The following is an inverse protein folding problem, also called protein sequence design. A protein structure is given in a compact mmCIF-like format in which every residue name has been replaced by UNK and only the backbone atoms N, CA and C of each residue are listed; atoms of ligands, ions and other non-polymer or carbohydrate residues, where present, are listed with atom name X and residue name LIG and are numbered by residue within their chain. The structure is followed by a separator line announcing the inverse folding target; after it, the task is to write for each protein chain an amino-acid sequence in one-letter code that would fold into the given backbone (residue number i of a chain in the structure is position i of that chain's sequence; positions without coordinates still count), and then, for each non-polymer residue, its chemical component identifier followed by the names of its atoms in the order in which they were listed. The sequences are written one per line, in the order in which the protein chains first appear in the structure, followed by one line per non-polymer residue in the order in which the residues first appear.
data_IF_371353089671
#
_entry.id   IF_371353089671
#
_cell.length_a   1.000
_cell.length_b   1.000
_cell.length_c   1.000
_cell.angle_alpha   90.00
_cell.angle_beta   90.00
_cell.angle_gamma   90.00
#
_symmetry.space_group_name_H-M   'P 1'
#
loop_
_entity.id
_entity.type
_entity.pdbx_description
1 polymer ?
#
# COMPACT_ATOMS: atom_id res chain seq x y z
N UNK A 1 -4.18 5.59 -14.27
CA UNK A 1 -4.83 5.17 -12.66
C UNK A 1 -6.80 5.52 -12.43
N UNK A 2 -7.46 4.44 -11.82
CA UNK A 2 -8.97 5.26 -12.28
C UNK A 2 -9.18 6.18 -10.83
N UNK A 3 -9.85 7.22 -11.52
CA UNK A 3 -9.92 8.32 -10.38
C UNK A 3 -10.47 8.04 -9.10
N UNK A 4 -11.19 6.50 -8.73
CA UNK A 4 -11.40 6.12 -7.68
C UNK A 4 -10.68 5.55 -6.78
N UNK A 5 -9.21 5.12 -7.42
CA UNK A 5 -7.60 4.97 -6.83
C UNK A 5 -7.21 6.23 -6.48
N UNK A 6 -7.10 7.41 -7.19
CA UNK A 6 -6.55 8.63 -6.57
C UNK A 6 -7.17 9.12 -5.65
N UNK A 7 -8.67 8.86 -5.42
CA UNK A 7 -9.24 9.64 -4.18
C UNK A 7 -9.12 8.93 -3.22
N UNK A 8 -9.42 7.38 -3.34
CA UNK A 8 -8.74 6.64 -2.23
C UNK A 8 -7.56 6.93 -1.41
N UNK A 9 -6.59 7.28 -2.40
CA UNK A 9 -5.09 7.75 -1.70
C UNK A 9 -5.13 9.04 -1.00
N UNK A 10 -5.59 10.08 -2.17
CA UNK A 10 -5.80 11.39 -1.44
C UNK A 10 -6.62 11.48 0.06
N UNK A 11 -7.93 10.37 0.37
CA UNK A 11 -8.27 9.87 1.42
C UNK A 11 -7.55 9.54 2.36
N UNK A 12 -6.47 8.29 2.04
CA UNK A 12 -5.56 7.80 2.57
C UNK A 12 -4.25 8.63 3.63
N UNK A 13 -3.80 9.41 2.73
CA UNK A 13 -2.88 10.84 3.02
C UNK A 13 -3.78 11.38 4.38
N UNK A 14 -4.82 11.50 4.20
CA UNK A 14 -5.73 12.47 4.71
C UNK A 14 -5.83 12.31 5.99
N UNK A 15 -6.18 10.86 5.93
CA UNK A 15 -6.89 10.65 7.17
C UNK A 15 -5.44 9.75 7.84
N UNK A 16 -4.91 9.29 7.49
CA UNK A 16 -3.33 8.33 7.97
C UNK A 16 -2.07 9.02 8.71
N UNK A 17 -2.15 9.37 9.43
CA UNK A 17 -0.88 9.86 9.74
C UNK A 17 -0.04 8.67 10.92
N UNK A 18 1.37 8.69 10.88
CA UNK A 18 2.03 8.13 11.90
C UNK A 18 1.38 8.16 13.39
N UNK A 19 0.91 9.15 13.36
CA UNK A 19 0.39 9.53 15.30
C UNK A 19 -1.59 9.01 14.83
N UNK A 20 -1.98 8.81 13.98
CA UNK A 20 -3.04 7.91 14.24
C UNK A 20 -3.82 8.88 12.50
N UNK A 21 -5.92 8.66 12.61
CA UNK A 21 -6.32 9.43 12.57
C UNK A 21 -6.67 11.19 12.67
N UNK A 22 -6.45 11.71 12.04
CA UNK A 22 -6.41 13.22 12.27
C UNK A 22 -7.26 14.13 11.61
N UNK A 23 -7.88 13.80 10.33
CA UNK A 23 -8.79 14.56 9.35
C UNK A 23 -9.68 13.75 9.14
N UNK A 24 -10.91 13.87 9.56
CA UNK A 24 -12.18 12.82 8.62
C UNK A 24 -12.44 13.47 6.97
N UNK A 25 -12.48 12.24 6.18
CA UNK A 25 -12.25 12.76 4.88
C UNK A 25 -13.66 13.34 4.35
N UNK A 26 -14.89 12.48 5.10
CA UNK A 26 -16.25 13.09 4.69
C UNK A 26 -16.93 14.22 5.36
N UNK A 27 -15.67 15.18 6.47
CA UNK A 27 -16.18 16.42 7.25
C UNK A 27 -15.69 17.13 6.18
N UNK A 28 -14.55 17.16 5.14
CA UNK A 28 -13.73 17.90 4.36
C UNK A 28 -14.83 17.97 3.33
N UNK A 29 -14.66 19.86 2.77
CA UNK A 29 -15.13 20.54 2.03
C UNK A 29 -14.37 19.47 0.64
N UNK A 30 -15.26 19.80 -1.20
CA UNK A 30 -14.89 19.43 -2.08
C UNK A 30 -13.87 20.49 -2.54
N UNK A 31 -13.44 21.80 -2.16
CA UNK A 31 -12.28 22.26 -1.84
C UNK A 31 -11.16 21.50 -1.24
N UNK A 32 -11.15 21.63 -0.41
CA UNK A 32 -10.49 20.76 0.75
C UNK A 32 -9.83 19.52 0.09
N UNK A 33 -10.80 18.83 -0.55
CA UNK A 33 -10.33 17.42 -0.67
C UNK A 33 -9.81 17.58 -2.16
N UNK A 34 -10.17 18.49 -3.23
CA UNK A 34 -9.12 19.41 -4.15
C UNK A 34 -7.77 19.04 -3.91
N UNK A 35 -7.60 19.66 -2.70
CA UNK A 35 -5.84 20.01 -2.29
C UNK A 35 -5.17 18.31 -1.82
N UNK A 36 -6.14 17.98 -1.44
CA UNK A 36 -5.70 16.41 -1.17
C UNK A 36 -5.09 15.88 -2.31
N UNK A 37 -6.14 15.70 -3.09
CA UNK A 37 -6.01 15.04 -4.99
C UNK A 37 -4.72 15.26 -5.78
N UNK A 38 -4.80 16.74 -5.23
CA UNK A 38 -3.52 17.29 -5.80
C UNK A 38 -2.32 16.97 -5.75
N UNK A 39 -2.04 16.97 -3.74
CA UNK A 39 -1.13 16.33 -3.23
C UNK A 39 -0.99 15.14 -3.56
N UNK A 40 -1.70 14.29 -3.88
CA UNK A 40 -1.64 12.72 -3.98
C UNK A 40 -1.25 12.65 -5.79
N UNK A 41 -1.63 13.13 -6.17
CA UNK A 41 -1.07 13.13 -7.96
C UNK A 41 0.00 13.43 -7.94
N UNK A 42 0.41 14.74 -7.24
CA UNK A 42 2.29 14.89 -7.24
C UNK A 42 2.67 13.92 -6.59
N UNK A 43 2.46 13.07 -5.46
CA UNK A 43 2.85 11.88 -4.86
C UNK A 43 3.55 11.03 -5.43
N UNK A 44 2.15 10.33 -6.50
CA UNK A 44 2.09 9.19 -7.05
C UNK A 44 2.32 9.73 -8.78
N UNK A 45 3.29 10.95 -9.25
CA UNK A 45 4.00 11.46 -10.29
C UNK A 45 5.60 11.53 -10.24
N UNK A 46 6.15 10.75 -8.98
CA UNK A 46 7.52 10.99 -8.67
C UNK A 46 8.04 9.69 -9.49
N UNK A 47 8.88 9.64 -9.96
CA UNK A 47 9.95 8.66 -11.48
C UNK A 47 10.05 7.72 -10.38
N UNK A 48 10.57 6.27 -10.77
CA UNK A 48 10.89 5.41 -9.68
C UNK A 48 10.42 4.66 -8.86
N UNK A 49 8.74 5.62 -8.45
CA UNK A 49 8.16 4.65 -7.46
C UNK A 49 6.48 4.35 -8.29
N UNK A 50 6.35 3.27 -7.16
CA UNK A 50 4.93 2.20 -8.20
C UNK A 50 3.65 2.55 -6.95
N UNK A 51 2.55 2.93 -6.92
CA UNK A 51 1.71 3.19 -6.33
C UNK A 51 0.77 1.68 -6.28
N UNK A 52 1.10 0.75 -5.05
CA UNK A 52 -0.13 -0.81 -5.58
C UNK A 52 -0.60 -1.07 -4.23
N UNK A 53 -2.25 -1.38 -4.58
CA UNK A 53 -2.54 -1.91 -3.36
C UNK A 53 -2.15 -3.28 -3.50
N UNK A 54 -2.00 -3.03 -1.69
CA UNK A 54 -1.19 -4.39 -1.18
C UNK A 54 -2.14 -5.77 -1.29
N UNK A 55 -2.18 -6.77 -1.66
CA UNK A 55 -2.53 -7.79 -1.31
C UNK A 55 -3.10 -8.28 -0.08
N UNK A 56 -4.05 -8.65 -0.01
CA UNK A 56 -4.75 -9.47 1.42
C UNK A 56 -3.77 -10.74 1.70
N UNK A 57 -3.29 -10.75 2.96
CA UNK A 57 -2.85 -12.34 3.21
C UNK A 57 -3.53 -12.94 4.25
N UNK A 58 -3.80 -13.96 3.62
CA UNK A 58 -4.91 -15.01 4.73
C UNK A 58 -4.27 -15.91 5.64
N UNK A 59 -4.84 -15.36 6.76
CA UNK A 59 -4.34 -16.44 8.43
C UNK A 59 -3.33 -15.62 9.15
N UNK A 60 -3.43 -14.17 8.94
CA UNK A 60 -2.26 -13.28 9.59
C UNK A 60 -2.59 -13.30 10.98
N UNK A 61 -1.71 -13.00 12.04
CA UNK A 61 -1.70 -13.04 13.11
C UNK A 61 -3.00 -11.98 13.44
N UNK A 62 -3.40 -12.18 14.86
CA UNK A 62 -4.78 -11.01 15.23
C UNK A 62 -4.07 -9.34 15.24
N UNK A 63 -2.74 -9.21 15.25
CA UNK A 63 -2.13 -8.09 15.13
C UNK A 63 -1.61 -7.85 13.64
N UNK A 64 -1.24 -8.62 12.97
CA UNK A 64 -0.39 -8.50 11.55
C UNK A 64 -1.36 -7.63 10.90
N UNK A 65 -0.79 -6.24 10.29
CA UNK A 65 -1.72 -5.99 8.96
C UNK A 65 -0.90 -6.47 7.92
N UNK A 66 -1.44 -6.32 6.51
CA UNK A 66 -0.87 -7.21 5.52
C UNK A 66 0.50 -6.50 5.06
N UNK A 67 0.37 -5.06 5.68
CA UNK A 67 1.68 -4.28 5.37
C UNK A 67 2.58 -5.02 6.10
N UNK A 68 2.59 -5.12 7.41
CA UNK A 68 3.79 -5.49 8.63
C UNK A 68 4.06 -6.56 7.76
N UNK A 69 3.00 -7.98 7.79
CA UNK A 69 3.53 -9.23 7.25
C UNK A 69 4.65 -8.89 6.25
N UNK A 70 4.32 -8.03 4.84
CA UNK A 70 5.24 -8.55 3.70
C UNK A 70 6.73 -7.79 4.04
N UNK A 71 6.60 -6.67 5.73
CA UNK A 71 8.15 -6.03 5.73
C UNK A 71 8.52 -7.40 6.83
N UNK A 72 8.14 -7.91 7.70
CA UNK A 72 8.32 -9.28 8.19
C UNK A 72 9.15 -10.36 6.99
N UNK A 73 8.17 -10.09 5.94
CA UNK A 73 8.69 -11.25 5.01
C UNK A 73 10.31 -10.87 4.28
N UNK A 74 10.18 -9.60 3.97
CA UNK A 74 11.48 -8.88 3.43
C UNK A 74 12.31 -9.03 4.61
N UNK A 75 12.25 -8.29 5.64
CA UNK A 75 13.63 -8.31 6.62
C UNK A 75 14.12 -10.26 6.63
N UNK A 76 12.93 -10.98 6.68
CA UNK A 76 13.42 -12.67 6.51
C UNK A 76 14.49 -12.56 6.00
N UNK A 77 14.01 -12.29 4.19
CA UNK A 77 14.79 -12.35 3.55
C UNK A 77 16.06 -12.36 2.76
N UNK A 78 16.34 -10.92 3.29
CA UNK A 78 17.40 -10.00 3.70
C UNK A 78 18.18 -10.35 4.45
N UNK A 79 18.25 -11.23 5.85
CA UNK A 79 19.07 -11.20 7.10
C UNK A 79 19.02 -12.87 7.06
N UNK A 80 18.77 -13.54 6.16
CA UNK A 80 18.41 -15.23 6.00
C UNK A 80 17.97 -15.47 4.74
N UNK A 81 18.70 -15.47 3.39
CA UNK A 81 17.85 -15.89 2.10
C UNK A 81 17.81 -17.19 2.01
N UNK A 82 18.05 -17.85 2.76
CA UNK A 82 18.30 -19.97 2.68
C UNK A 82 16.91 -20.01 3.99
N UNK A 83 16.27 -18.98 4.65
CA UNK A 83 15.32 -18.81 5.08
C UNK A 83 14.03 -19.40 4.27
N UNK A 84 13.63 -20.88 4.98
CA UNK A 84 12.18 -21.14 4.28
C UNK A 84 11.02 -19.76 4.94
N UNK A 85 10.62 -19.42 3.95
CA UNK A 85 9.50 -18.59 4.54
C UNK A 85 8.11 -18.44 3.97
N UNK A 86 7.57 -19.91 4.88
CA UNK A 86 6.17 -19.90 4.28
C UNK A 86 5.35 -21.00 3.37
N UNK A 87 4.35 -21.05 3.51
CA UNK A 87 3.44 -22.37 3.13
C UNK A 87 2.90 -21.45 1.60
N UNK A 88 1.89 -22.40 0.93
CA UNK A 88 1.23 -21.96 -0.42
C UNK A 88 0.97 -20.39 -0.33
N UNK A 89 0.07 -20.17 1.13
CA UNK A 89 -0.35 -18.64 1.20
C UNK A 89 0.37 -17.55 0.77
N UNK A 90 1.60 -17.54 1.67
CA UNK A 90 2.83 -16.82 1.26
C UNK A 90 3.56 -16.39 -0.36
N UNK A 91 3.70 -17.63 -0.74
CA UNK A 91 4.11 -17.61 -2.12
C UNK A 91 3.01 -16.83 -3.04
N UNK A 92 1.60 -17.45 -2.44
CA UNK A 92 0.83 -16.40 -3.78
C UNK A 92 0.84 -15.36 -3.42
N UNK A 93 0.47 -14.95 -1.80
CA UNK A 93 0.39 -13.58 -1.80
C UNK A 93 1.67 -12.67 -2.31
N UNK A 94 2.52 -12.94 -2.32
CA UNK A 94 3.98 -12.32 -2.42
C UNK A 94 3.58 -12.45 -4.57
N UNK A 95 3.62 -13.71 -4.92
CA UNK A 95 3.32 -13.47 -6.58
C UNK A 95 2.47 -12.48 -6.78
N UNK A 96 1.38 -12.30 -6.20
CA UNK A 96 0.28 -10.71 -6.52
C UNK A 96 0.76 -9.86 -6.25
N UNK A 97 1.84 -9.57 -5.16
CA UNK A 97 2.75 -8.44 -5.08
C UNK A 97 3.28 -7.78 -6.11
N UNK A 98 3.96 -8.87 -6.61
CA UNK A 98 5.10 -8.95 -7.31
C UNK A 98 4.36 -8.49 -9.32
N UNK A 99 3.35 -8.89 -9.27
CA UNK A 99 2.74 -8.85 -10.45
C UNK A 99 1.89 -8.13 -10.34
N UNK A 100 2.18 -7.09 -8.97
CA UNK A 100 1.19 -5.64 -9.51
C UNK A 100 2.27 -4.86 -9.64
N UNK A 101 3.44 -4.60 -8.85
CA UNK A 101 4.53 -4.00 -9.15
C UNK A 101 4.65 -3.95 -10.91
N UNK A 102 4.91 -5.19 -11.24
CA UNK A 102 5.44 -5.43 -12.69
C UNK A 102 4.47 -4.49 -13.49
N UNK A 103 3.00 -4.72 -13.46
CA UNK A 103 2.14 -4.03 -13.99
C UNK A 103 1.86 -2.47 -14.23
N UNK A 104 2.27 -1.84 -12.58
CA UNK A 104 2.96 -0.63 -12.39
C UNK A 104 4.01 0.37 -13.12
N UNK A 105 4.76 -0.73 -13.23
CA UNK A 105 6.05 -0.62 -13.71
C UNK A 105 5.76 -0.45 -15.22
N UNK A 106 5.07 -0.92 -15.79
CA UNK A 106 5.10 -1.24 -17.02
C UNK A 106 4.49 -0.07 -17.99
N UNK A 107 3.88 1.09 -17.03
CA UNK A 107 2.46 1.90 -17.51
C UNK A 107 3.09 3.18 -17.61
#
# INVERSE_FOLDING_TARGET
MSTETRDAFAQAICESTSAGKLFPWATLTERERDAWRRMAEAAMSVPGYAVIKLPTVAHKGPHDTDAMFFRQVADRFEHNPDSYVGGSNVRHAVSQLLRAAAAEAER
#
